data_IF_160434898661
#
_entry.id   IF_160434898661
#
_cell.length_a   1.000
_cell.length_b   1.000
_cell.length_c   1.000
_cell.angle_alpha   90.00
_cell.angle_beta   90.00
_cell.angle_gamma   90.00
#
_symmetry.space_group_name_H-M   'P 1'
#
loop_
_entity.id
_entity.type
_entity.pdbx_description
1 polymer ?
#
# COMPACT_ATOMS: atom_id res chain seq x y z
N UNK A 1 3.12 -4.60 -11.38
CA UNK A 1 2.50 -5.85 -10.68
C UNK A 1 3.95 -5.79 -9.36
N UNK A 2 3.28 -4.75 -7.92
CA UNK A 2 4.60 -5.16 -7.43
C UNK A 2 3.87 -6.37 -6.38
N UNK A 3 5.07 -7.76 -6.86
CA UNK A 3 4.73 -8.58 -6.25
C UNK A 3 5.79 -8.78 -5.33
N UNK A 4 5.28 -9.07 -3.90
CA UNK A 4 6.49 -9.16 -3.02
C UNK A 4 7.03 -7.73 -2.79
N UNK A 5 6.17 -7.21 -1.73
CA UNK A 5 7.41 -6.22 -0.71
C UNK A 5 8.07 -7.89 -0.34
N UNK A 6 9.28 -8.16 -0.82
CA UNK A 6 9.86 -8.89 0.00
C UNK A 6 10.55 -9.06 1.17
N UNK A 7 10.78 -9.38 2.47
CA UNK A 7 11.39 -9.46 3.37
C UNK A 7 12.56 -8.30 3.77
N UNK A 8 13.34 -7.83 2.96
CA UNK A 8 13.93 -7.42 2.37
C UNK A 8 13.47 -5.45 1.94
N UNK A 9 12.25 -5.21 2.09
CA UNK A 9 11.82 -3.50 1.28
C UNK A 9 12.86 -3.11 2.68
N UNK A 10 13.26 -1.67 2.02
CA UNK A 10 13.86 -0.97 2.70
C UNK A 10 13.26 0.51 3.31
N UNK A 11 13.40 0.59 4.51
CA UNK A 11 12.75 1.15 5.08
C UNK A 11 13.07 2.79 4.68
N UNK A 12 13.97 3.15 4.37
CA UNK A 12 14.90 5.23 3.98
C UNK A 12 13.74 5.55 3.35
N UNK A 13 12.45 5.13 2.61
CA UNK A 13 11.71 5.59 1.70
C UNK A 13 10.52 5.88 1.96
N UNK A 14 10.22 5.01 3.21
CA UNK A 14 8.79 4.31 3.40
C UNK A 14 8.10 5.21 3.77
N UNK A 15 8.25 7.05 4.28
CA UNK A 15 7.28 7.64 4.18
C UNK A 15 6.57 8.00 2.72
N UNK A 16 7.48 8.18 1.38
CA UNK A 16 7.41 8.44 0.08
C UNK A 16 6.28 7.55 -0.02
N UNK A 17 6.94 6.25 -0.05
CA UNK A 17 5.96 4.80 -0.80
C UNK A 17 5.19 4.78 0.43
N UNK A 18 4.59 5.05 1.43
CA UNK A 18 3.46 5.27 2.26
C UNK A 18 2.47 6.37 1.30
N UNK A 19 3.06 7.50 1.42
CA UNK A 19 2.24 8.90 0.13
C UNK A 19 1.67 8.01 -0.61
N UNK A 20 2.59 7.42 -1.54
CA UNK A 20 2.09 7.11 -2.98
C UNK A 20 1.04 6.09 -2.58
N UNK A 21 1.53 4.88 -1.87
CA UNK A 21 0.13 4.17 -1.95
C UNK A 21 -0.98 4.54 -1.20
N UNK A 22 -0.75 5.77 -0.57
CA UNK A 22 -2.11 6.15 0.11
C UNK A 22 -3.13 7.03 -1.00
N UNK A 23 -2.18 7.88 -1.60
CA UNK A 23 -2.58 8.44 -3.05
C UNK A 23 -3.80 7.49 -3.76
N UNK A 24 -2.90 6.34 -4.23
CA UNK A 24 -3.39 5.47 -5.27
C UNK A 24 -4.73 4.63 -4.70
N UNK A 25 -4.60 3.89 -3.17
CA UNK A 25 -5.60 4.05 -2.22
C UNK A 25 -6.89 5.19 -2.48
N UNK A 26 -6.79 6.12 -1.99
CA UNK A 26 -8.20 7.45 -2.49
C UNK A 26 -8.16 7.42 -3.54
N UNK A 27 -7.49 7.27 -4.37
CA UNK A 27 -7.90 7.45 -6.07
C UNK A 27 -9.33 6.71 -6.60
N UNK A 28 -9.11 5.21 -6.17
CA UNK A 28 -9.60 4.13 -6.28
C UNK A 28 -10.95 4.30 -5.52
N UNK A 29 -11.20 4.56 -4.39
CA UNK A 29 -12.42 4.05 -3.49
C UNK A 29 -13.33 5.44 -3.75
N UNK A 30 -13.21 6.66 -4.70
CA UNK A 30 -13.88 7.28 -5.39
C UNK A 30 -14.77 7.28 -5.83
N UNK A 31 -14.55 5.65 -6.60
CA UNK A 31 -15.04 5.01 -7.82
C UNK A 31 -16.03 3.67 -7.41
N UNK A 32 -17.27 3.61 -8.10
CA UNK A 32 -18.03 2.28 -7.78
C UNK A 32 -16.58 1.24 -8.27
N UNK A 33 -16.05 0.61 -7.42
CA UNK A 33 -14.96 -1.01 -7.55
C UNK A 33 -15.98 -1.76 -8.21
N UNK A 34 -15.06 -2.35 -9.15
CA UNK A 34 -15.73 -4.06 -9.60
C UNK A 34 -14.69 -4.53 -8.77
N UNK A 35 -14.86 -6.04 -8.86
CA UNK A 35 -14.50 -6.84 -7.92
C UNK A 35 -13.25 -6.98 -8.43
N UNK A 36 -12.14 -6.94 -9.33
CA UNK A 36 -10.80 -6.63 -9.56
C UNK A 36 -10.22 -5.12 -9.34
N UNK A 37 -10.93 -4.01 -8.84
CA UNK A 37 -10.91 -3.26 -8.81
C UNK A 37 -10.66 -3.58 -6.81
N UNK A 38 -11.79 -4.05 -6.03
CA UNK A 38 -11.27 -4.17 -4.86
C UNK A 38 -10.17 -5.16 -4.27
N UNK A 39 -10.25 -5.86 -5.62
CA UNK A 39 -8.58 -6.79 -5.28
C UNK A 39 -7.14 -6.13 -5.30
N UNK A 40 -7.63 -5.26 -5.84
CA UNK A 40 -6.42 -3.61 -6.00
C UNK A 40 -6.45 -2.95 -4.63
N UNK A 41 -6.91 -2.71 -4.31
CA UNK A 41 -7.55 -2.44 -2.92
C UNK A 41 -6.88 -2.69 -2.12
N UNK A 42 -7.61 -4.27 -2.03
CA UNK A 42 -6.82 -4.77 -1.18
C UNK A 42 -5.42 -5.25 -0.92
N UNK A 43 -4.81 -4.98 -1.64
CA UNK A 43 -3.27 -5.60 -2.62
C UNK A 43 -2.81 -4.10 -1.66
N UNK A 44 -3.30 -2.90 -2.11
CA UNK A 44 -2.69 -1.93 -1.76
C UNK A 44 -2.26 -1.57 0.07
N UNK A 45 -3.72 -1.89 0.70
CA UNK A 45 -3.57 -1.63 1.69
C UNK A 45 -2.80 -2.74 2.62
N UNK A 46 -2.73 -4.04 2.53
CA UNK A 46 -1.73 -4.75 2.44
C UNK A 46 -0.34 -4.33 2.62
N UNK A 47 -0.21 -3.66 1.68
CA UNK A 47 1.05 -3.30 1.45
C UNK A 47 1.41 -2.13 2.64
N UNK A 48 0.51 -1.30 2.61
CA UNK A 48 1.04 -0.26 3.52
C UNK A 48 0.62 -0.68 5.16
N UNK A 49 0.08 -1.38 5.15
CA UNK A 49 -0.11 -2.40 6.62
C UNK A 49 1.60 -3.07 6.80
N UNK A 50 2.24 -3.99 5.83
CA UNK A 50 3.42 -4.48 5.87
C UNK A 50 4.28 -3.32 6.06
N UNK A 51 4.83 -2.15 5.59
CA UNK A 51 6.03 -1.20 5.45
C UNK A 51 5.72 -0.59 6.35
N UNK A 52 4.03 -0.18 7.06
CA UNK A 52 4.00 0.22 8.59
C UNK A 52 4.45 -0.38 10.08
N UNK A 53 4.44 -1.95 10.09
CA UNK A 53 4.53 -2.70 10.60
C UNK A 53 6.32 -2.93 10.58
N UNK A 54 6.89 -2.69 9.54
CA UNK A 54 8.08 -3.34 9.41
C UNK A 54 8.70 -2.27 9.57
N UNK A 55 8.86 -1.04 9.60
CA UNK A 55 9.50 0.19 9.28
C UNK A 55 9.14 0.68 11.03
N UNK A 56 8.67 0.18 11.44
CA UNK A 56 7.33 0.40 13.07
C UNK A 56 7.10 1.73 12.65
N UNK A 57 6.67 2.14 11.80
CA UNK A 57 6.07 3.64 11.24
C UNK A 57 4.76 3.33 11.81
N UNK A 58 4.42 4.09 13.12
CA UNK A 58 3.08 4.09 14.07
C UNK A 58 2.08 5.37 13.05
N UNK A 59 0.83 5.03 13.29
CA UNK A 59 -0.20 6.35 12.85
C UNK A 59 -0.02 8.06 13.82
#
# INVERSE_FOLDING_TARGET
MVDNLESNYDCSNAGGDLQELQQQLTGMQNTELDEQSQQTVNRLENQIRFIKNKCDIRP
#
